data_IF_803113305201
#
_entry.id   IF_803113305201
#
_cell.length_a   1.000
_cell.length_b   1.000
_cell.length_c   1.000
_cell.angle_alpha   90.00
_cell.angle_beta   90.00
_cell.angle_gamma   90.00
#
_symmetry.space_group_name_H-M   'P 1'
#
loop_
_entity.id
_entity.type
_entity.pdbx_description
1 polymer ?
#
# COMPACT_ATOMS: atom_id res chain seq x y z
N UNK A 1 33.23 -22.63 -1.12
CA UNK A 1 32.17 -23.40 -1.70
C UNK A 1 31.20 -22.86 -1.30
N UNK A 2 30.74 -21.94 -0.91
CA UNK A 2 29.38 -21.62 -0.26
C UNK A 2 28.34 -21.94 -1.48
N UNK A 3 27.25 -22.50 -1.56
CA UNK A 3 25.86 -22.72 -2.31
C UNK A 3 24.95 -21.79 -1.34
N UNK A 4 25.00 -20.68 -1.49
CA UNK A 4 23.47 -20.32 -1.26
C UNK A 4 22.30 -21.19 -1.55
N UNK A 5 22.19 -21.30 -0.55
CA UNK A 5 20.52 -22.57 -1.04
C UNK A 5 19.74 -21.29 -0.80
N UNK A 6 19.49 -20.89 -1.81
CA UNK A 6 18.44 -19.58 -2.43
C UNK A 6 17.01 -20.58 -2.12
N UNK A 7 16.53 -20.65 -0.72
CA UNK A 7 15.13 -21.59 -0.56
C UNK A 7 14.08 -20.68 -1.51
N UNK A 8 13.86 -20.74 -2.22
CA UNK A 8 12.70 -20.67 -3.06
C UNK A 8 11.57 -20.90 -1.97
N UNK A 9 10.95 -20.10 -1.47
CA UNK A 9 9.98 -18.87 -0.38
C UNK A 9 9.39 -18.75 -1.48
N UNK A 10 7.99 -19.56 -1.78
CA UNK A 10 7.07 -19.45 -2.75
C UNK A 10 6.89 -18.28 -2.04
N UNK A 11 6.85 -16.96 -2.12
CA UNK A 11 5.80 -15.40 -1.64
C UNK A 11 4.36 -15.63 -2.12
N UNK A 12 3.97 -16.32 -1.39
CA UNK A 12 1.98 -15.89 -1.36
C UNK A 12 2.02 -14.61 -0.99
N UNK A 13 0.50 -13.91 -1.71
CA UNK A 13 0.06 -13.11 -1.03
C UNK A 13 -0.57 -12.75 0.54
N UNK A 14 -0.83 -13.94 0.80
CA UNK A 14 -0.98 -14.26 2.38
C UNK A 14 0.09 -14.24 3.32
N UNK A 15 1.44 -14.60 2.99
CA UNK A 15 2.52 -14.54 3.44
C UNK A 15 3.11 -12.70 3.56
N UNK A 16 3.05 -12.10 2.35
CA UNK A 16 3.07 -11.06 2.14
C UNK A 16 2.13 -9.54 3.07
N UNK A 17 0.92 -10.27 3.58
CA UNK A 17 -0.46 -9.10 3.67
C UNK A 17 0.66 -9.19 5.45
N UNK A 18 1.29 -10.46 5.71
CA UNK A 18 1.77 -9.90 7.45
C UNK A 18 3.17 -9.38 7.09
N UNK A 19 3.81 -8.52 6.26
CA UNK A 19 4.65 -8.42 6.30
C UNK A 19 4.51 -6.70 6.93
N UNK A 20 5.85 -6.56 7.65
CA UNK A 20 5.50 -5.30 8.38
C UNK A 20 6.38 -4.09 7.43
N UNK A 21 6.69 -2.97 7.55
CA UNK A 21 7.45 -1.89 6.77
C UNK A 21 8.70 -1.85 6.67
N UNK A 22 9.70 -2.21 7.96
CA UNK A 22 10.64 -3.09 7.74
C UNK A 22 10.96 -3.88 6.61
N UNK A 23 9.97 -5.08 6.56
CA UNK A 23 10.19 -6.26 5.38
C UNK A 23 9.74 -5.90 4.11
N UNK A 24 9.25 -4.72 4.04
CA UNK A 24 8.48 -4.26 2.66
C UNK A 24 10.32 -3.43 2.57
N UNK A 25 10.50 -2.51 3.14
CA UNK A 25 12.16 -2.07 2.92
C UNK A 25 13.20 -2.88 2.14
N UNK A 26 13.17 -3.96 3.04
CA UNK A 26 14.13 -5.08 2.94
C UNK A 26 13.81 -5.92 1.50
N UNK A 27 12.74 -6.01 1.04
CA UNK A 27 12.26 -6.35 -0.38
C UNK A 27 12.77 -5.52 -1.32
N UNK A 28 12.41 -3.96 -0.95
CA UNK A 28 13.00 -3.28 -2.23
C UNK A 28 14.56 -3.11 -2.57
N UNK A 29 15.11 -3.60 -1.18
CA UNK A 29 16.72 -4.19 -1.24
C UNK A 29 16.88 -5.49 -2.08
N UNK A 30 16.10 -5.93 -2.17
CA UNK A 30 16.38 -7.42 -3.41
C UNK A 30 15.79 -7.07 -4.47
N UNK A 31 15.11 -6.16 -4.29
CA UNK A 31 14.73 -5.76 -5.71
C UNK A 31 15.40 -4.77 -6.45
N UNK A 32 16.76 -4.67 -6.43
CA UNK A 32 17.40 -3.51 -6.58
C UNK A 32 16.96 -1.99 -6.34
N UNK A 33 15.99 -1.61 -5.44
CA UNK A 33 15.73 -0.15 -5.28
C UNK A 33 15.95 0.43 -3.73
N UNK A 34 17.40 -0.37 -3.41
CA UNK A 34 17.39 -0.08 -2.12
C UNK A 34 18.23 1.32 -1.74
N UNK A 35 18.01 2.46 -2.84
CA UNK A 35 18.74 3.66 -2.80
C UNK A 35 17.14 4.02 -2.30
N UNK A 36 15.94 3.87 -3.07
CA UNK A 36 14.92 4.37 -2.19
C UNK A 36 13.79 3.86 -1.12
N UNK A 37 14.44 2.82 -0.82
CA UNK A 37 13.83 1.94 0.41
C UNK A 37 13.96 3.04 1.44
N UNK A 38 14.71 3.75 2.07
CA UNK A 38 14.54 4.44 3.24
C UNK A 38 13.63 5.44 3.15
N UNK A 39 13.13 6.43 1.99
CA UNK A 39 12.00 7.28 1.57
C UNK A 39 10.25 6.20 2.27
N UNK A 40 10.66 4.70 2.22
CA UNK A 40 9.07 4.01 3.11
C UNK A 40 9.60 4.12 4.67
N UNK A 41 10.14 4.79 5.20
CA UNK A 41 10.36 4.48 6.96
C UNK A 41 9.38 5.63 7.53
N UNK A 42 8.73 5.29 8.24
CA UNK A 42 7.52 5.65 8.96
C UNK A 42 6.59 6.04 7.85
N UNK A 43 6.29 5.51 6.68
CA UNK A 43 4.97 5.84 5.82
C UNK A 43 4.09 4.94 5.94
N UNK A 44 4.22 4.20 6.76
CA UNK A 44 3.01 3.08 7.53
C UNK A 44 2.57 1.93 6.37
N UNK A 45 3.64 2.05 5.04
CA UNK A 45 3.42 1.25 3.89
C UNK A 45 3.91 -0.23 4.77
N UNK A 46 2.83 -1.03 4.26
CA UNK A 46 2.77 -2.55 4.79
C UNK A 46 2.55 -3.53 3.82
N UNK A 47 2.79 -5.09 3.88
CA UNK A 47 2.38 -5.92 3.24
C UNK A 47 0.59 -5.59 3.10
N UNK A 48 -0.16 -6.11 4.19
CA UNK A 48 -1.88 -5.70 4.29
C UNK A 48 -1.90 -4.69 3.50
N UNK A 49 -1.48 -3.89 3.38
CA UNK A 49 -1.96 -2.32 2.58
C UNK A 49 -1.59 -2.86 1.28
N UNK A 50 -0.47 -3.53 0.30
CA UNK A 50 -0.11 -3.81 -0.27
C UNK A 50 -1.13 -4.72 -1.01
N UNK A 51 -1.18 -5.44 -0.43
CA UNK A 51 -2.52 -6.96 -0.62
C UNK A 51 -3.76 -6.97 -0.85
N UNK A 52 -4.63 -6.15 0.11
CA UNK A 52 -5.79 -5.72 0.49
C UNK A 52 -6.19 -4.71 0.05
N UNK A 53 -5.41 -3.73 -0.04
CA UNK A 53 -6.27 -2.24 -0.55
C UNK A 53 -6.27 -2.22 -2.37
N UNK A 54 -7.20 -2.36 -2.90
CA UNK A 54 -7.69 -2.85 -4.55
C UNK A 54 -6.76 -1.33 -4.81
N UNK A 55 -6.76 -0.16 -4.35
CA UNK A 55 -6.56 1.13 -5.21
C UNK A 55 -4.91 1.72 -4.53
N UNK A 56 -4.42 0.70 -4.00
CA UNK A 56 -3.00 0.84 -3.65
C UNK A 56 -1.82 0.11 -4.88
N UNK A 57 -1.50 0.71 -5.90
CA UNK A 57 -1.07 0.82 -6.66
C UNK A 57 0.86 0.60 -6.99
N UNK A 58 0.95 -0.14 -7.84
CA UNK A 58 2.81 0.32 -7.86
C UNK A 58 3.30 1.75 -8.54
N UNK A 59 2.36 2.54 -9.23
CA UNK A 59 2.64 4.00 -9.57
C UNK A 59 2.60 4.79 -7.78
N UNK A 60 1.43 4.57 -7.38
CA UNK A 60 1.00 5.05 -5.76
C UNK A 60 2.49 4.36 -4.91
N UNK A 61 2.79 3.53 -4.96
CA UNK A 61 4.23 3.37 -4.27
C UNK A 61 5.36 3.84 -4.67
N UNK A 62 5.65 3.80 -6.51
CA UNK A 62 6.51 4.70 -7.06
C UNK A 62 6.55 6.27 -6.44
N UNK A 63 5.62 6.96 -6.14
CA UNK A 63 4.96 8.37 -5.62
C UNK A 63 5.72 8.22 -4.26
N UNK A 64 5.23 7.16 -3.21
CA UNK A 64 5.83 7.48 -2.02
C UNK A 64 7.25 6.70 -1.65
N UNK A 65 7.98 6.14 -2.74
CA UNK A 65 9.61 6.06 -2.66
C UNK A 65 9.99 7.48 -3.72
N UNK A 66 9.43 8.37 -4.04
CA UNK A 66 9.84 9.57 -4.62
C UNK A 66 10.76 9.36 -6.15
N UNK A 67 9.86 8.19 -6.40
CA UNK A 67 10.81 7.96 -8.03
C UNK A 67 9.68 8.48 -8.77
N UNK A 68 10.96 10.06 -9.96
CA UNK A 68 10.37 10.69 -10.90
C UNK A 68 9.54 9.98 -11.57
N UNK A 69 8.41 10.93 -12.59
CA UNK A 69 7.80 10.35 -13.38
C UNK A 69 8.51 10.06 -14.99
N UNK A 70 9.82 11.12 -14.66
CA UNK A 70 10.74 10.80 -16.22
C UNK A 70 11.29 9.57 -16.15
N UNK A 71 11.43 8.64 -14.60
CA UNK A 71 12.66 7.71 -14.83
C UNK A 71 11.78 6.45 -14.95
N UNK A 72 10.93 5.90 -16.42
CA UNK A 72 10.14 5.40 -16.85
C UNK A 72 10.40 3.70 -16.49
N UNK A 73 11.85 3.33 -16.68
CA UNK A 73 12.36 2.22 -16.87
C UNK A 73 12.54 1.72 -15.67
N UNK A 74 13.02 2.78 -14.38
CA UNK A 74 12.56 2.26 -12.95
C UNK A 74 11.70 1.91 -12.43
N UNK A 75 10.48 2.63 -12.80
CA UNK A 75 9.09 2.58 -12.60
C UNK A 75 8.31 1.61 -13.56
N UNK A 76 8.80 0.95 -14.15
CA UNK A 76 8.44 -0.47 -15.04
C UNK A 76 8.98 -1.60 -13.89
N UNK A 77 10.33 -1.42 -13.82
CA UNK A 77 10.97 -2.18 -12.73
C UNK A 77 10.19 -2.75 -11.44
N UNK A 78 10.29 -1.62 -10.81
CA UNK A 78 9.13 -1.54 -9.44
C UNK A 78 7.63 -2.34 -9.59
N UNK A 79 6.98 -1.99 -11.29
CA UNK A 79 6.18 -2.38 -11.47
C UNK A 79 5.60 -3.99 -11.67
N UNK A 80 6.97 -4.61 -12.19
CA UNK A 80 7.22 -5.79 -12.40
C UNK A 80 7.26 -6.80 -10.92
N UNK A 81 8.34 -6.38 -10.20
CA UNK A 81 8.84 -6.38 -8.65
C UNK A 81 7.37 -6.37 -8.09
N UNK A 82 6.66 -5.66 -8.16
CA UNK A 82 4.99 -5.46 -7.52
C UNK A 82 4.03 -6.38 -8.11
N UNK A 83 3.98 -6.58 -9.18
CA UNK A 83 3.06 -7.57 -9.87
C UNK A 83 3.67 -8.72 -9.02
N UNK A 84 4.72 -9.54 -9.03
CA UNK A 84 5.29 -10.88 -8.64
C UNK A 84 4.92 -10.76 -7.43
N UNK A 85 5.10 -10.10 -6.33
CA UNK A 85 5.22 -9.79 -4.86
C UNK A 85 3.40 -10.30 -4.48
N UNK A 86 2.97 -9.12 -5.55
CA UNK A 86 1.14 -9.79 -5.06
C UNK A 86 0.50 -10.36 -5.13
N UNK A 87 0.84 -11.13 -6.80
CA UNK A 87 0.66 -12.05 -7.14
C UNK A 87 -0.29 -11.82 -8.60
N UNK A 88 -0.73 -12.81 -9.15
CA UNK A 88 -2.34 -12.75 -10.37
C UNK A 88 -3.40 -12.40 -10.00
N UNK A 89 -3.91 -12.99 -9.05
CA UNK A 89 -5.07 -13.06 -8.77
C UNK A 89 -5.17 -11.64 -7.71
N UNK A 90 -4.28 -10.89 -6.90
CA UNK A 90 -5.01 -9.71 -6.29
C UNK A 90 -4.37 -8.70 -7.34
N UNK A 91 -3.62 -8.87 -8.03
CA UNK A 91 -3.15 -7.20 -9.23
C UNK A 91 -4.74 -7.65 -10.47
N UNK A 92 -5.86 -8.93 -10.21
CA UNK A 92 -7.02 -9.04 -11.51
C UNK A 92 -7.82 -7.70 -10.29
N UNK A 93 -7.72 -8.12 -9.07
CA UNK A 93 -8.69 -7.16 -8.12
C UNK A 93 -8.28 -5.87 -8.46
N UNK A 94 -7.33 -5.25 -8.26
CA UNK A 94 -6.83 -4.03 -8.31
C UNK A 94 -6.97 -3.45 -9.98
N UNK A 95 -6.94 -4.05 -11.04
CA UNK A 95 -7.72 -4.21 -12.34
C UNK A 95 -8.72 -3.69 -12.73
N UNK A 96 -9.89 -3.98 -11.77
CA UNK A 96 -11.23 -3.79 -11.46
C UNK A 96 -11.65 -3.04 -10.69
N UNK A 97 -10.76 -3.03 -9.89
CA UNK A 97 -11.16 -1.77 -8.91
C UNK A 97 -10.70 -0.55 -9.60
N UNK A 98 -9.69 -0.37 -10.34
CA UNK A 98 -9.02 0.75 -11.45
C UNK A 98 -10.42 1.14 -12.19
N UNK A 99 -10.84 0.14 -12.84
CA UNK A 99 -12.05 0.17 -14.16
C UNK A 99 -13.24 0.96 -13.52
N UNK A 100 -13.72 0.70 -12.52
CA UNK A 100 -15.19 1.67 -11.90
C UNK A 100 -14.94 3.05 -11.90
N UNK A 101 -15.99 3.43 -12.63
CA UNK A 101 -15.98 4.73 -12.77
C UNK A 101 -15.92 6.09 -11.50
N UNK A 102 -16.49 5.21 -10.43
CA UNK A 102 -16.60 6.07 -9.02
C UNK A 102 -15.88 6.31 -8.45
N UNK A 103 -13.67 5.43 -8.60
CA UNK A 103 -12.70 5.66 -7.44
C UNK A 103 -12.13 6.52 -7.71
N UNK A 104 -12.02 7.33 -6.93
CA UNK A 104 -11.02 8.56 -6.86
C UNK A 104 -9.36 7.82 -6.94
N UNK A 105 -8.59 7.94 -7.53
CA UNK A 105 -7.18 7.32 -7.33
C UNK A 105 -6.85 7.63 -5.99
N UNK A 106 -6.09 6.88 -5.44
CA UNK A 106 -4.96 7.01 -4.56
C UNK A 106 -3.88 7.87 -4.81
N UNK A 107 -3.52 8.68 -4.17
CA UNK A 107 -2.35 9.62 -4.62
C UNK A 107 -1.20 9.72 -2.72
N UNK A 108 -0.46 10.31 -3.48
CA UNK A 108 0.71 10.20 -2.06
C UNK A 108 -0.17 11.20 -1.36
N UNK A 109 -0.55 12.25 -1.87
CA UNK A 109 -1.06 13.77 -1.08
C UNK A 109 -2.26 13.61 -0.85
N UNK A 110 -3.57 12.58 -1.25
CA UNK A 110 -5.08 12.03 -0.87
C UNK A 110 -4.93 12.67 0.60
N UNK A 111 -6.04 13.45 1.26
CA UNK A 111 -6.42 13.85 2.36
C UNK A 111 -7.66 12.87 2.62
N UNK A 112 -7.38 12.60 4.15
CA UNK A 112 -8.81 11.39 4.01
C UNK A 112 -9.77 13.03 4.43
N UNK A 113 -11.10 13.15 4.28
CA UNK A 113 -11.98 14.04 4.14
C UNK A 113 -12.77 13.25 5.59
N UNK A 114 -12.47 13.63 6.96
CA UNK A 114 -13.08 12.99 8.03
C UNK A 114 -14.41 13.30 8.02
N UNK A 115 -15.42 12.57 7.72
CA UNK A 115 -16.95 12.89 7.81
C UNK A 115 -17.11 13.74 8.93
N UNK A 116 -18.22 14.54 9.29
CA UNK A 116 -18.36 15.24 10.04
C UNK A 116 -18.72 14.29 11.40
N UNK A 117 -18.62 14.59 12.11
CA UNK A 117 -19.13 13.73 13.49
C UNK A 117 -20.50 14.01 13.59
N UNK A 118 -21.10 12.93 13.14
CA UNK A 118 -22.38 12.56 13.32
C UNK A 118 -22.80 13.24 14.98
N UNK A 119 -23.65 14.20 15.19
CA UNK A 119 -23.83 13.97 16.37
C UNK A 119 -24.67 12.72 17.08
N UNK A 120 -23.39 12.08 18.44
CA UNK A 120 -24.66 10.83 19.27
C UNK A 120 -25.89 11.32 19.41
N UNK A 121 -27.16 10.71 18.52
CA UNK A 121 -28.08 10.83 19.46
C UNK A 121 -28.31 9.31 19.96
N UNK A 122 -28.32 9.52 20.95
CA UNK A 122 -28.72 8.32 21.79
C UNK A 122 -30.19 8.46 21.44
N UNK A 123 -30.60 7.25 20.75
CA UNK A 123 -31.98 6.63 20.50
C UNK A 123 -31.94 4.87 20.81
N UNK A 124 -32.12 4.71 22.39
CA UNK A 124 -32.33 3.84 23.09
C UNK A 124 -33.21 3.27 22.01
N UNK A 125 -33.05 1.44 21.56
CA UNK A 125 -33.88 0.08 21.54
C UNK A 125 -34.21 -0.06 19.74
N UNK A 126 -33.53 -1.37 19.43
CA UNK A 126 -34.02 -2.33 19.24
C UNK A 126 -32.86 -3.34 18.79
N UNK A 127 -33.16 -4.42 19.11
CA UNK A 127 -32.16 -5.77 18.79
C UNK A 127 -33.25 -6.50 17.51
N UNK A 128 -32.52 -5.97 16.66
CA UNK A 128 -32.62 -7.48 15.24
C UNK A 128 -31.19 -7.66 14.47
N UNK A 129 -31.04 -9.00 14.82
CA UNK A 129 -29.95 -10.13 14.19
C UNK A 129 -30.02 -9.56 12.83
N UNK A 130 -28.77 -9.59 11.97
CA UNK A 130 -27.71 -10.26 10.96
C UNK A 130 -27.24 -9.44 10.11
N UNK A 131 -26.17 -10.29 9.88
CA UNK A 131 -25.64 -9.85 8.58
C UNK A 131 -24.21 -9.33 8.63
N UNK A 132 -23.26 -9.84 8.81
CA UNK A 132 -22.16 -9.37 8.69
C UNK A 132 -21.46 -8.86 6.97
N UNK A 133 -21.46 -7.26 7.35
CA UNK A 133 -21.22 -6.87 5.79
C UNK A 133 -20.24 -6.04 6.36
N UNK A 134 -18.77 -6.29 5.40
CA UNK A 134 -17.77 -4.76 4.94
C UNK A 134 -17.21 -4.53 5.71
N UNK A 135 -15.88 -5.22 6.34
CA UNK A 135 -14.99 -4.64 6.67
C UNK A 135 -14.14 -3.65 5.69
N UNK A 136 -14.48 -2.35 6.10
CA UNK A 136 -14.32 -0.82 6.02
C UNK A 136 -12.70 -0.67 6.35
N UNK A 137 -11.75 -1.16 4.91
CA UNK A 137 -10.31 -0.87 5.44
C UNK A 137 -9.77 0.38 5.78
N UNK A 138 -9.89 1.07 6.91
CA UNK A 138 -9.36 2.41 7.12
C UNK A 138 -8.50 2.57 6.51
N UNK A 139 -7.92 3.09 5.65
CA UNK A 139 -6.81 3.51 4.94
C UNK A 139 -6.41 4.49 6.16
N UNK A 140 -5.43 4.50 6.76
CA UNK A 140 -4.69 5.30 7.30
C UNK A 140 -3.56 5.86 6.37
N UNK A 141 -4.01 6.62 5.92
CA UNK A 141 -2.59 7.60 4.79
C UNK A 141 -1.83 8.75 5.99
N UNK A 142 -1.02 7.66 6.20
CA UNK A 142 0.06 8.57 7.26
C UNK A 142 0.70 10.23 6.27
N UNK A 143 0.39 11.17 7.20
CA UNK A 143 1.24 12.37 6.49
C UNK A 143 2.52 12.27 6.74
N UNK A 144 3.32 11.95 5.99
CA UNK A 144 4.71 11.74 5.87
C UNK A 144 5.04 13.97 6.00
N UNK A 145 4.95 14.16 6.90
CA UNK A 145 5.54 15.60 7.43
C UNK A 145 6.79 15.68 7.08
N UNK A 146 7.39 16.25 5.47
CA UNK A 146 7.88 16.88 5.55
C UNK A 146 8.36 18.37 5.79
N UNK A 147 9.05 18.18 6.94
CA UNK A 147 9.06 19.70 8.06
C UNK A 147 10.24 20.17 6.95
N UNK A 148 10.51 21.00 5.97
CA UNK A 148 11.45 21.88 5.48
C UNK A 148 11.71 23.14 6.66
N UNK A 149 12.54 22.47 7.58
CA UNK A 149 13.04 24.14 7.84
C UNK A 149 14.41 24.43 6.70
N UNK A 150 13.74 25.22 6.61
CA UNK A 150 14.76 26.52 5.66
C UNK A 150 15.46 27.13 6.52
N UNK A 151 16.57 27.03 7.39
CA UNK A 151 17.12 27.90 7.55
C UNK A 151 18.37 28.58 6.67
N UNK A 152 17.57 29.90 6.41
CA UNK A 152 18.60 31.27 6.10
C UNK A 152 20.24 30.56 5.93
#
# INVERSE_FOLDING_TARGET
MYFFLQANTVTTPELVSLWTNNRVMEWLRTANLSEYSPNLRGSGVHGALMVHEPLFTSDLLAALLSIPSHKTLLRRHLNLHFNDLVGKSVMQIKREAESQPNHANLTATTKVKNGKKSQFTLTRRSRTKSATKGLHSQIIIIETNQNKDSLT
#
